data_IF_552162482063
#
_entry.id   IF_552162482063
#
_cell.length_a   1.000
_cell.length_b   1.000
_cell.length_c   1.000
_cell.angle_alpha   90.00
_cell.angle_beta   90.00
_cell.angle_gamma   90.00
#
_symmetry.space_group_name_H-M   'P 1'
#
loop_
_entity.id
_entity.type
_entity.pdbx_description
1 polymer ?
#
# COMPACT_ATOMS: atom_id res chain seq x y z
N UNK A 1 -10.38 -16.87 62.97
CA UNK A 1 -10.85 -18.13 62.26
C UNK A 1 -10.02 -17.71 60.65
N UNK A 2 -8.69 -18.12 60.13
CA UNK A 2 -8.64 -17.87 59.08
C UNK A 2 -8.85 -18.74 58.03
N UNK A 3 -9.51 -17.78 57.04
CA UNK A 3 -10.38 -18.42 56.04
C UNK A 3 -9.38 -18.68 55.03
N UNK A 4 -9.58 -20.13 54.75
CA UNK A 4 -8.52 -20.91 53.98
C UNK A 4 -9.01 -20.44 52.30
N UNK A 5 -10.23 -19.65 51.88
CA UNK A 5 -10.36 -18.93 50.97
C UNK A 5 -9.15 -17.94 50.88
N UNK A 6 -9.10 -16.93 51.29
CA UNK A 6 -8.00 -16.38 51.37
C UNK A 6 -6.68 -16.82 51.42
N UNK A 7 -6.03 -17.67 51.71
CA UNK A 7 -4.89 -18.29 51.32
C UNK A 7 -5.12 -19.01 49.84
N UNK A 8 -5.42 -19.53 49.54
CA UNK A 8 -6.06 -19.86 48.09
C UNK A 8 -5.45 -18.64 47.11
N UNK A 9 -6.22 -17.25 47.35
CA UNK A 9 -6.14 -16.34 46.72
C UNK A 9 -4.54 -15.83 46.34
N UNK A 10 -3.86 -16.09 47.47
CA UNK A 10 -2.48 -15.68 47.74
C UNK A 10 -1.51 -16.52 46.67
N UNK A 11 -2.21 -18.33 46.32
CA UNK A 11 -1.38 -19.03 45.98
C UNK A 11 -1.79 -19.63 44.49
N UNK A 12 -2.80 -19.08 44.05
CA UNK A 12 -3.14 -18.71 42.27
C UNK A 12 -1.98 -17.76 41.79
N UNK A 13 -1.44 -18.78 40.37
CA UNK A 13 -0.38 -18.42 39.61
C UNK A 13 -1.12 -17.20 39.04
N UNK A 14 -0.09 -15.96 38.60
CA UNK A 14 -0.64 -14.69 38.21
C UNK A 14 -1.22 -14.41 37.15
N UNK A 15 -1.15 -15.72 36.26
CA UNK A 15 -1.69 -16.35 34.34
C UNK A 15 -3.35 -16.26 34.49
N UNK A 16 -3.73 -16.93 36.34
CA UNK A 16 -5.15 -17.21 36.09
C UNK A 16 -5.86 -16.09 36.53
N UNK A 17 -5.46 -14.75 36.48
CA UNK A 17 -6.08 -13.66 37.08
C UNK A 17 -6.57 -12.90 35.58
N UNK A 18 -7.66 -12.24 35.71
CA UNK A 18 -8.23 -11.75 34.14
C UNK A 18 -7.69 -10.75 33.66
N UNK A 19 -7.33 -9.86 34.68
CA UNK A 19 -6.81 -8.55 34.51
C UNK A 19 -4.99 -8.41 33.87
N UNK A 20 -4.54 -9.63 33.98
CA UNK A 20 -3.34 -9.31 32.92
C UNK A 20 -3.49 -10.16 31.95
N UNK A 21 -4.38 -10.73 31.64
CA UNK A 21 -4.95 -10.56 30.17
C UNK A 21 -5.18 -9.29 29.31
N UNK A 22 -5.86 -8.12 29.91
CA UNK A 22 -6.13 -6.79 29.47
C UNK A 22 -4.89 -6.39 29.56
N UNK A 23 -3.90 -6.30 30.21
CA UNK A 23 -2.63 -5.80 30.14
C UNK A 23 -1.52 -6.75 28.87
N UNK A 24 -1.71 -7.83 28.93
CA UNK A 24 -1.12 -8.58 27.56
C UNK A 24 -1.85 -8.30 26.09
N UNK A 25 -2.94 -8.03 26.47
CA UNK A 25 -3.98 -8.45 24.71
C UNK A 25 -3.59 -7.28 24.05
N UNK A 26 -3.43 -5.82 24.76
CA UNK A 26 -3.11 -4.32 23.95
C UNK A 26 -1.86 -4.68 23.29
N UNK A 27 -0.86 -5.06 23.42
CA UNK A 27 0.43 -4.96 22.80
C UNK A 27 0.46 -6.53 21.61
N UNK A 28 -0.74 -7.23 21.87
CA UNK A 28 0.09 -8.72 21.63
C UNK A 28 -1.44 -8.39 20.18
N UNK A 29 -2.41 -7.67 20.21
CA UNK A 29 -3.01 -7.02 19.17
C UNK A 29 -2.23 -5.86 18.07
N UNK A 30 -1.53 -5.32 18.79
CA UNK A 30 -0.34 -4.70 17.62
C UNK A 30 0.40 -5.28 16.92
N UNK A 31 0.99 -6.59 17.47
CA UNK A 31 1.99 -7.35 16.77
C UNK A 31 1.46 -8.11 15.99
N UNK A 32 -0.22 -8.55 16.39
CA UNK A 32 -0.92 -9.32 15.39
C UNK A 32 -0.98 -8.53 14.40
N UNK A 33 -1.70 -7.29 14.23
CA UNK A 33 -2.19 -6.23 12.92
C UNK A 33 -0.62 -6.06 12.34
N UNK A 34 0.49 -5.52 12.63
CA UNK A 34 1.33 -5.59 11.98
C UNK A 34 1.95 -6.90 11.00
N UNK A 35 2.02 -8.03 11.32
CA UNK A 35 2.07 -8.75 10.49
C UNK A 35 0.70 -9.20 9.90
N UNK A 36 -0.81 -8.82 9.80
CA UNK A 36 -1.36 -8.83 8.70
C UNK A 36 -1.69 -7.71 7.54
N UNK A 37 -0.74 -6.55 8.20
CA UNK A 37 -0.45 -5.30 7.16
C UNK A 37 1.15 -5.88 6.64
N UNK A 38 1.75 -6.36 6.88
CA UNK A 38 2.97 -6.86 6.37
C UNK A 38 2.36 -7.93 5.27
N UNK A 39 1.66 -9.08 5.85
CA UNK A 39 1.07 -10.00 4.82
C UNK A 39 0.41 -9.26 3.31
N UNK A 40 -0.53 -8.14 3.93
CA UNK A 40 -1.23 -7.81 2.61
C UNK A 40 -0.14 -6.95 1.86
N UNK A 41 0.78 -6.54 2.29
CA UNK A 41 1.80 -5.83 1.45
C UNK A 41 2.70 -6.71 0.82
N UNK A 42 3.13 -7.79 1.32
CA UNK A 42 3.74 -9.12 0.32
C UNK A 42 2.49 -9.70 -0.57
N UNK A 43 1.70 -10.03 -0.45
CA UNK A 43 0.59 -10.82 -1.44
C UNK A 43 -0.08 -9.35 -2.30
N UNK A 44 -0.55 -8.56 -2.07
CA UNK A 44 -0.91 -7.31 -2.60
C UNK A 44 0.01 -6.77 -3.57
N UNK A 45 1.49 -7.19 -4.02
CA UNK A 45 1.88 -6.51 -5.26
C UNK A 45 1.22 -6.59 -6.10
N UNK A 46 0.18 -5.64 -6.95
CA UNK A 46 -0.48 -5.32 -8.15
C UNK A 46 0.70 -5.56 -9.15
N UNK A 47 0.17 -6.49 -10.01
CA UNK A 47 0.96 -7.43 -11.08
C UNK A 47 1.58 -5.67 -12.24
N UNK A 48 2.82 -5.85 -12.17
CA UNK A 48 3.63 -4.50 -12.86
C UNK A 48 2.87 -4.83 -14.34
N UNK A 49 1.85 -4.07 -14.80
CA UNK A 49 1.71 -3.96 -16.16
C UNK A 49 2.92 -4.09 -17.02
N UNK A 50 3.54 -4.84 -17.66
CA UNK A 50 4.92 -5.26 -17.85
C UNK A 50 4.03 -4.21 -18.90
N UNK A 51 5.15 -3.22 -19.67
CA UNK A 51 5.12 -2.30 -20.69
C UNK A 51 4.96 -2.74 -21.86
N UNK A 52 4.77 -3.84 -22.50
CA UNK A 52 4.75 -4.36 -23.92
C UNK A 52 3.62 -4.50 -23.86
N UNK A 53 2.03 -4.42 -23.00
CA UNK A 53 1.38 -4.24 -23.79
C UNK A 53 1.01 -2.63 -24.33
N UNK A 54 1.07 -1.63 -24.38
CA UNK A 54 1.29 -0.54 -24.62
C UNK A 54 2.64 -0.42 -26.09
N UNK A 55 2.34 -1.40 -26.94
CA UNK A 55 3.18 -0.71 -28.01
C UNK A 55 1.89 0.16 -28.56
N UNK A 56 1.63 1.25 -28.38
CA UNK A 56 0.79 2.11 -28.95
C UNK A 56 1.80 2.95 -30.21
N UNK A 57 1.22 2.53 -31.32
CA UNK A 57 1.32 2.98 -32.66
C UNK A 57 1.40 4.66 -32.37
N UNK A 58 2.80 5.27 -32.30
CA UNK A 58 2.88 6.55 -31.60
C UNK A 58 2.44 7.38 -33.34
N UNK A 59 2.10 7.21 -34.55
CA UNK A 59 1.96 7.49 -35.49
C UNK A 59 0.32 7.50 -35.26
N UNK A 60 -0.34 7.29 -34.64
CA UNK A 60 -1.86 7.99 -33.74
C UNK A 60 -2.16 9.67 -33.43
N UNK A 61 -2.34 10.37 -33.39
CA UNK A 61 -2.63 11.42 -33.11
C UNK A 61 -3.27 11.73 -31.83
N UNK A 62 -4.46 10.74 -31.48
CA UNK A 62 -5.05 10.29 -30.46
C UNK A 62 -3.80 9.89 -29.43
N UNK A 63 -3.07 9.13 -29.39
CA UNK A 63 -1.98 8.60 -28.44
C UNK A 63 -0.92 9.57 -28.47
N UNK A 64 -0.76 10.42 -29.34
CA UNK A 64 0.53 11.69 -28.72
C UNK A 64 -0.03 12.53 -27.59
N UNK A 65 -1.76 12.97 -27.32
CA UNK A 65 -2.33 13.70 -26.75
C UNK A 65 -1.95 12.95 -25.41
N UNK A 66 -3.04 11.69 -25.58
CA UNK A 66 -2.88 11.34 -24.08
C UNK A 66 -1.53 11.12 -23.43
N UNK A 67 -0.46 11.11 -23.88
CA UNK A 67 1.54 10.22 -23.70
C UNK A 67 2.00 11.66 -23.44
N UNK A 68 1.64 12.62 -23.94
CA UNK A 68 2.43 13.66 -23.40
C UNK A 68 2.68 14.13 -21.83
N UNK A 69 3.95 14.00 -21.64
CA UNK A 69 4.71 14.50 -20.51
C UNK A 69 3.72 15.54 -19.36
N UNK A 70 4.07 15.04 -18.58
CA UNK A 70 2.55 16.41 -17.55
C UNK A 70 2.85 17.67 -17.83
N UNK A 71 4.09 18.60 -18.29
CA UNK A 71 4.51 19.63 -18.85
C UNK A 71 4.06 19.94 -20.08
N UNK A 72 4.13 19.37 -21.12
CA UNK A 72 3.16 19.52 -22.35
C UNK A 72 2.16 19.63 -22.05
N UNK A 73 1.28 18.57 -21.29
CA UNK A 73 0.14 17.82 -21.19
C UNK A 73 -1.17 19.34 -20.75
N UNK A 74 -0.71 19.96 -19.65
CA UNK A 74 -1.16 20.99 -18.82
C UNK A 74 -2.03 22.30 -19.88
N UNK A 75 -1.16 22.32 -21.31
CA UNK A 75 -2.13 24.06 -22.12
C UNK A 75 -2.55 23.03 -23.41
N UNK A 76 -1.76 22.36 -23.40
CA UNK A 76 -2.70 21.19 -25.36
C UNK A 76 -3.63 21.12 -25.10
N UNK A 77 -4.53 20.63 -23.73
CA UNK A 77 -5.60 20.09 -23.79
C UNK A 77 -6.59 20.63 -24.12
N UNK A 78 -7.03 22.05 -24.69
CA UNK A 78 -7.08 22.70 -25.51
C UNK A 78 -7.39 22.87 -26.85
N UNK A 79 -6.22 22.63 -27.43
CA UNK A 79 -5.26 23.08 -28.77
C UNK A 79 -5.71 21.45 -29.25
N UNK A 80 -5.85 19.71 -29.01
CA UNK A 80 -5.79 18.97 -29.76
C UNK A 80 -4.53 18.55 -30.59
N UNK A 81 -3.78 19.11 -30.65
CA UNK A 81 -2.62 18.83 -31.81
C UNK A 81 -0.91 19.36 -31.00
N UNK A 82 -0.93 18.31 -30.49
CA UNK A 82 1.10 18.60 -30.23
C UNK A 82 1.65 18.89 -31.68
N UNK A 83 2.97 19.82 -31.75
CA UNK A 83 3.63 20.26 -32.58
C UNK A 83 4.64 19.17 -33.10
N UNK A 84 4.19 18.81 -34.51
CA UNK A 84 5.33 17.63 -35.33
C UNK A 84 6.55 17.79 -34.84
N UNK A 85 7.53 17.46 -34.57
CA UNK A 85 8.71 17.59 -34.13
C UNK A 85 9.69 17.57 -35.20
N UNK A 86 10.10 18.69 -35.74
CA UNK A 86 11.17 18.93 -36.62
C UNK A 86 12.35 18.10 -37.11
N UNK A 87 12.04 17.36 -37.83
CA UNK A 87 13.35 16.16 -38.21
C UNK A 87 14.17 16.79 -39.13
N UNK A 88 14.86 17.71 -38.48
CA UNK A 88 16.04 18.65 -39.29
C UNK A 88 17.25 17.51 -39.00
N UNK A 89 17.52 17.38 -40.45
CA UNK A 89 18.55 16.44 -40.75
C UNK A 89 20.20 16.49 -40.07
N UNK A 90 20.55 15.98 -39.46
CA UNK A 90 21.61 16.06 -38.87
C UNK A 90 22.99 15.62 -39.74
N UNK A 91 23.91 16.22 -40.28
CA UNK A 91 25.44 15.70 -41.33
C UNK A 91 25.86 14.41 -40.51
#
# INVERSE_FOLDING_TARGET
MSNSKDSQLVNRPWWAFGHVWLVIAGPLVVVVASFITFYLAANGQDPVLTKSSAEVDLTAPEARTTLAPAMQARNHATTGTLPVPDSKNKP
#
